data_IF_822264953738
#
_entry.id   IF_822264953738
#
_cell.length_a   1.000
_cell.length_b   1.000
_cell.length_c   1.000
_cell.angle_alpha   90.00
_cell.angle_beta   90.00
_cell.angle_gamma   90.00
#
_symmetry.space_group_name_H-M   'P 1'
#
loop_
_entity.id
_entity.type
_entity.pdbx_description
1 polymer ?
#
# COMPACT_ATOMS: atom_id res chain seq x y z
N UNK A 1 -9.48 -10.22 22.74
CA UNK A 1 -9.16 -9.16 22.21
C UNK A 1 -7.70 -9.10 22.32
N UNK A 2 -7.17 -8.43 21.21
CA UNK A 2 -5.84 -8.70 21.05
C UNK A 2 -4.93 -8.24 21.58
N UNK A 3 -3.83 -9.03 21.67
CA UNK A 3 -2.40 -8.65 23.07
C UNK A 3 -1.90 -7.24 22.58
N UNK A 4 -1.84 -7.20 20.95
CA UNK A 4 -1.15 -5.72 20.79
C UNK A 4 -1.52 -4.54 21.30
N UNK A 5 -2.63 -4.33 21.45
CA UNK A 5 -3.39 -3.38 21.63
C UNK A 5 -3.16 -3.19 23.53
N UNK A 6 -2.31 -3.63 24.38
CA UNK A 6 -2.38 -3.51 25.80
C UNK A 6 -1.13 -2.83 26.20
N UNK A 7 -0.04 -2.27 25.25
CA UNK A 7 0.94 -1.39 25.29
C UNK A 7 0.45 -0.27 24.47
N UNK A 8 -0.55 0.35 23.85
CA UNK A 8 -1.02 1.07 23.27
C UNK A 8 -1.58 2.42 24.46
N UNK A 9 -0.97 3.54 24.23
CA UNK A 9 -1.76 4.67 25.22
C UNK A 9 -3.29 5.13 25.16
N UNK A 10 -3.89 4.36 23.91
CA UNK A 10 -5.36 4.52 23.09
C UNK A 10 -5.65 3.93 22.62
N UNK A 11 -6.90 3.45 22.73
CA UNK A 11 -7.59 2.85 21.70
C UNK A 11 -7.20 3.04 20.25
N UNK A 12 -6.73 2.08 19.21
CA UNK A 12 -6.52 2.96 17.82
C UNK A 12 -7.71 2.89 16.88
N UNK A 13 -8.52 1.65 17.55
CA UNK A 13 -9.24 0.62 16.43
C UNK A 13 -10.26 2.57 15.74
N UNK A 14 -10.97 3.44 16.31
CA UNK A 14 -11.40 4.01 15.59
C UNK A 14 -10.90 4.59 14.04
N UNK A 15 -9.61 5.00 14.53
CA UNK A 15 -8.80 5.51 13.44
C UNK A 15 -8.35 4.58 12.45
N UNK A 16 -8.30 3.29 12.64
CA UNK A 16 -7.88 2.55 11.33
C UNK A 16 -8.90 1.32 11.00
N UNK A 17 -10.54 1.89 11.66
CA UNK A 17 -11.93 1.33 10.81
C UNK A 17 -12.14 2.25 10.17
N UNK A 18 -11.57 3.87 10.08
CA UNK A 18 -12.09 5.34 9.09
C UNK A 18 -12.12 4.46 7.38
N UNK A 19 -12.80 4.98 7.15
CA UNK A 19 -12.63 4.46 5.26
C UNK A 19 -11.71 5.70 5.02
N UNK A 20 -10.74 5.41 4.32
CA UNK A 20 -9.20 5.72 3.79
C UNK A 20 -9.28 5.27 2.73
N UNK A 21 -9.52 6.69 1.45
CA UNK A 21 -9.65 6.14 -0.10
C UNK A 21 -7.83 5.60 -0.36
N UNK A 22 -6.84 6.36 0.53
CA UNK A 22 -5.54 6.12 -0.06
C UNK A 22 -4.93 4.60 0.29
N UNK A 23 -5.44 4.43 1.48
CA UNK A 23 -5.22 3.25 2.03
C UNK A 23 -6.62 2.42 2.65
N UNK A 24 -7.06 1.71 1.78
CA UNK A 24 -8.44 1.07 2.52
C UNK A 24 -8.25 -0.47 2.69
N UNK A 25 -7.06 -0.77 2.91
CA UNK A 25 -6.31 -2.09 3.04
C UNK A 25 -6.13 -2.30 4.80
N UNK A 26 -6.16 -0.70 5.45
CA UNK A 26 -6.02 -1.32 6.95
C UNK A 26 -6.95 -1.42 7.31
N UNK A 27 -8.28 -0.19 6.80
CA UNK A 27 -9.69 -1.06 7.47
C UNK A 27 -9.97 -2.81 7.22
N UNK A 28 -10.20 -3.06 6.25
CA UNK A 28 -9.68 -4.58 5.61
C UNK A 28 -8.90 -5.53 6.97
N UNK A 29 -7.74 -5.37 6.68
CA UNK A 29 -6.88 -6.33 7.77
C UNK A 29 -6.52 -5.99 9.34
N UNK A 30 -7.63 -4.62 9.83
CA UNK A 30 -8.39 -4.18 11.29
C UNK A 30 -9.34 -4.72 11.46
N UNK A 31 -9.95 -5.09 10.74
CA UNK A 31 -11.35 -5.86 10.25
C UNK A 31 -11.28 -7.31 10.44
N UNK A 32 -10.08 -8.02 9.57
CA UNK A 32 -10.06 -9.58 9.98
C UNK A 32 -8.95 -9.81 10.53
N UNK A 33 -8.25 -9.45 10.78
CA UNK A 33 -6.66 -9.55 11.78
C UNK A 33 -6.93 -8.95 12.98
N UNK A 34 -7.46 -7.61 13.25
CA UNK A 34 -7.66 -7.67 14.83
C UNK A 34 -8.66 -7.45 15.18
N UNK A 35 -9.94 -7.44 14.58
CA UNK A 35 -11.26 -7.95 15.21
C UNK A 35 -11.77 -8.93 14.59
N UNK A 36 -10.99 -9.86 14.32
CA UNK A 36 -11.32 -11.57 13.80
C UNK A 36 -12.32 -11.72 13.03
N UNK A 37 -13.22 -10.57 12.24
CA UNK A 37 -14.23 -10.67 11.85
C UNK A 37 -14.47 -11.48 10.36
N UNK A 38 -15.06 -12.24 10.46
CA UNK A 38 -15.82 -13.74 9.52
C UNK A 38 -15.14 -12.85 8.11
N UNK A 39 -14.79 -13.53 7.19
CA UNK A 39 -14.23 -12.92 6.13
C UNK A 39 -15.33 -12.98 4.90
N UNK A 40 -16.56 -13.64 5.32
CA UNK A 40 -17.53 -13.42 4.62
C UNK A 40 -18.98 -12.54 5.18
N UNK A 41 -18.38 -11.91 6.04
CA UNK A 41 -18.82 -10.54 7.24
C UNK A 41 -19.65 -9.53 5.87
N UNK A 42 -20.17 -9.22 6.21
CA UNK A 42 -20.55 -8.11 4.94
C UNK A 42 -19.72 -6.64 4.90
N UNK A 43 -18.75 -6.79 6.39
CA UNK A 43 -17.87 -5.02 6.88
C UNK A 43 -16.70 -5.63 5.87
N UNK A 44 -16.41 -6.87 6.08
CA UNK A 44 -14.69 -7.58 5.67
C UNK A 44 -15.04 -7.29 3.88
N UNK A 45 -16.11 -8.15 3.36
CA UNK A 45 -16.29 -7.64 2.04
C UNK A 45 -16.42 -5.99 1.73
N UNK A 46 -16.89 -5.61 2.45
CA UNK A 46 -16.91 -3.99 1.62
C UNK A 46 -15.78 -3.46 1.77
N UNK A 47 -14.95 -3.97 2.84
CA UNK A 47 -13.77 -3.18 2.79
C UNK A 47 -12.80 -3.76 1.82
N UNK A 48 -12.55 -5.49 1.65
CA UNK A 48 -11.74 -6.05 0.39
C UNK A 48 -12.00 -5.71 -0.79
N UNK A 49 -13.76 -4.91 -0.88
CA UNK A 49 -14.13 -4.64 -2.83
C UNK A 49 -13.47 -3.09 -2.69
N UNK A 50 -13.30 -2.28 -1.01
CA UNK A 50 -12.93 -1.22 -1.43
C UNK A 50 -11.07 -1.24 -1.50
N UNK A 51 -10.79 -1.62 -1.20
CA UNK A 51 -9.21 -2.27 -1.81
C UNK A 51 -8.74 -2.37 -3.27
N UNK A 52 -9.64 -3.09 -3.57
CA UNK A 52 -9.84 -3.41 -5.34
C UNK A 52 -9.79 -2.66 -6.10
N UNK A 53 -10.85 -1.65 -5.63
CA UNK A 53 -11.06 -0.35 -6.39
C UNK A 53 -10.32 0.71 -6.10
N UNK A 54 -9.52 1.52 -5.04
CA UNK A 54 -9.04 2.29 -4.74
C UNK A 54 -7.01 2.43 -3.67
N UNK A 55 -6.41 2.93 -3.91
CA UNK A 55 -5.60 2.94 -3.14
C UNK A 55 -4.42 1.84 -3.92
N UNK A 56 -3.45 1.66 -3.29
CA UNK A 56 -2.39 1.26 -4.01
C UNK A 56 -2.45 -0.06 -4.93
N UNK A 57 -3.28 -0.95 -4.26
CA UNK A 57 -3.63 -2.08 -5.09
C UNK A 57 -4.11 -2.25 -6.46
N UNK A 58 -4.94 -1.48 -7.19
CA UNK A 58 -5.46 -1.37 -8.23
C UNK A 58 -4.43 -0.44 -8.98
N UNK A 59 -3.32 0.38 -8.36
CA UNK A 59 -2.27 1.21 -9.13
C UNK A 59 -1.01 0.15 -9.67
N UNK A 60 -0.89 -0.97 -8.36
CA UNK A 60 0.17 -2.15 -8.57
C UNK A 60 -0.47 -2.98 -9.63
N UNK A 61 -1.39 -3.55 -9.75
CA UNK A 61 -1.82 -3.99 -10.65
C UNK A 61 -2.36 -3.73 -11.62
N UNK A 62 -2.71 -2.86 -12.50
CA UNK A 62 -2.16 -2.03 -13.31
C UNK A 62 -0.87 -1.73 -14.06
N UNK A 63 0.09 -1.71 -13.14
CA UNK A 63 1.59 -1.99 -13.26
C UNK A 63 2.38 -3.32 -14.07
N UNK A 64 1.08 -4.18 -13.84
CA UNK A 64 1.35 -5.51 -14.13
C UNK A 64 1.17 -5.90 -15.75
N UNK A 65 1.89 -6.69 -16.67
CA UNK A 65 1.78 -6.74 -18.55
C UNK A 65 0.88 -7.69 -18.59
N UNK A 66 -0.29 -7.25 -19.58
CA UNK A 66 -1.18 -8.16 -20.25
C UNK A 66 -1.07 -10.00 -20.12
N UNK A 67 -0.22 -10.16 -19.95
CA UNK A 67 0.06 -11.77 -19.91
C UNK A 67 0.34 -11.99 -18.49
N UNK A 68 0.23 -11.41 -17.04
CA UNK A 68 0.18 -11.64 -16.23
C UNK A 68 2.19 -11.33 -15.67
N UNK A 69 2.57 -10.91 -16.11
CA UNK A 69 4.17 -10.72 -16.03
C UNK A 69 4.66 -9.53 -15.48
N UNK A 70 5.28 -9.62 -14.38
CA UNK A 70 5.26 -8.63 -13.61
C UNK A 70 6.92 -7.77 -14.49
N UNK A 71 8.12 -8.47 -15.54
CA UNK A 71 8.74 -8.50 -15.92
C UNK A 71 8.85 -9.27 -17.75
N UNK A 72 9.52 -8.23 -18.04
CA UNK A 72 9.44 -8.15 -20.07
C UNK A 72 9.97 -9.58 -19.68
N UNK A 73 9.48 -10.49 -20.68
CA UNK A 73 9.86 -11.52 -21.02
C UNK A 73 10.67 -11.38 -22.62
N UNK A 74 12.32 -11.53 -22.45
CA UNK A 74 12.87 -11.03 -23.18
C UNK A 74 13.82 -10.28 -23.11
N UNK A 75 14.00 -9.33 -22.15
CA UNK A 75 15.50 -8.78 -22.23
C UNK A 75 16.73 -9.02 -21.51
N UNK A 76 17.94 -9.25 -21.79
CA UNK A 76 19.12 -9.86 -21.31
C UNK A 76 19.62 -8.51 -20.54
N UNK A 77 19.41 -7.27 -19.95
CA UNK A 77 19.17 -6.53 -18.79
C UNK A 77 18.09 -6.23 -17.81
N UNK A 78 17.71 -7.28 -17.21
CA UNK A 78 16.65 -7.28 -15.99
C UNK A 78 17.95 -6.90 -14.80
N UNK A 79 17.78 -5.68 -14.54
CA UNK A 79 18.36 -4.88 -13.29
C UNK A 79 18.03 -5.88 -12.21
N UNK A 80 19.21 -6.29 -11.38
CA UNK A 80 19.12 -7.82 -10.38
C UNK A 80 18.21 -7.15 -8.76
N UNK A 81 17.78 -5.97 -9.34
CA UNK A 81 17.67 -5.09 -7.76
C UNK A 81 15.73 -5.49 -7.78
N UNK A 82 15.08 -5.66 -9.13
CA UNK A 82 13.55 -5.73 -9.04
C UNK A 82 12.39 -6.42 -8.23
N UNK A 83 13.32 -7.17 -8.14
CA UNK A 83 12.00 -8.38 -7.13
C UNK A 83 12.08 -8.16 -5.50
N UNK A 84 13.20 -7.23 -5.03
CA UNK A 84 13.10 -7.26 -3.94
C UNK A 84 12.63 -5.17 -3.19
N UNK A 85 12.88 -4.71 -4.43
CA UNK A 85 12.47 -3.47 -4.05
C UNK A 85 11.20 -2.17 -4.32
N UNK A 86 10.18 -3.39 -4.84
CA UNK A 86 9.13 -3.16 -4.71
C UNK A 86 8.16 -2.83 -3.66
N UNK A 87 8.76 -2.70 -2.15
CA UNK A 87 8.39 -2.40 -1.26
C UNK A 87 9.01 -0.97 -0.78
N UNK A 88 9.44 -0.40 -1.58
CA UNK A 88 10.17 0.94 -1.10
C UNK A 88 10.61 1.58 -1.98
N UNK A 89 9.87 1.66 -3.62
CA UNK A 89 9.85 2.55 -4.34
C UNK A 89 8.46 3.39 -4.67
N UNK A 90 8.09 3.93 -3.75
CA UNK A 90 6.85 4.95 -4.11
C UNK A 90 7.25 6.08 -4.38
N UNK A 91 6.94 6.97 -5.72
CA UNK A 91 7.99 8.26 -6.35
C UNK A 91 6.48 9.02 -5.48
N UNK A 92 6.53 9.69 -4.50
CA UNK A 92 6.59 10.72 -3.62
C UNK A 92 6.66 12.34 -4.55
N UNK A 93 6.31 12.85 -5.63
CA UNK A 93 5.91 13.71 -6.71
C UNK A 93 6.05 14.88 -5.40
N UNK A 94 7.35 15.36 -5.45
CA UNK A 94 7.13 17.18 -5.51
C UNK A 94 8.59 17.73 -4.71
N UNK A 95 9.91 17.60 -5.57
CA UNK A 95 10.70 18.15 -4.72
C UNK A 95 11.17 19.42 -5.89
N UNK A 96 11.20 20.32 -5.45
CA UNK A 96 11.27 21.76 -6.43
C UNK A 96 13.20 21.91 -6.79
N UNK A 97 13.27 21.90 -7.90
CA UNK A 97 14.77 22.13 -8.51
C UNK A 97 15.67 23.71 -7.76
N UNK A 98 16.64 22.63 -7.27
CA UNK A 98 17.79 23.49 -6.66
C UNK A 98 18.53 23.72 -7.80
N UNK A 99 17.95 24.85 -8.10
CA UNK A 99 18.87 25.40 -9.03
C UNK A 99 19.17 26.96 -8.50
N UNK A 100 19.83 27.18 -7.71
CA UNK A 100 20.36 28.20 -7.40
C UNK A 100 21.71 27.97 -6.25
N UNK A 101 22.55 28.96 -5.79
CA UNK A 101 24.15 28.53 -5.66
C UNK A 101 25.00 27.40 -6.29
N UNK A 102 26.04 27.94 -7.58
CA UNK A 102 26.75 28.48 -6.99
C UNK A 102 27.09 29.69 -7.99
N UNK A 103 26.65 30.95 -7.76
CA UNK A 103 27.49 31.67 -8.41
C UNK A 103 28.74 32.49 -6.83
N UNK A 104 29.78 32.61 -6.97
CA UNK A 104 31.27 33.04 -6.16
C UNK A 104 31.45 32.19 -4.96
N UNK A 105 32.60 32.28 -4.82
CA UNK A 105 34.01 32.64 -4.50
C UNK A 105 35.14 31.83 -5.13
#
# INVERSE_FOLDING_TARGET
>A
MTRFTQTLRANPLPCLLEPDRDNPGVRYLALRDLLGRPEAGPAVRRAQAAVMRSGPVPAILKAQEPEGCWLKPGGDDAPKGISTVWQFLRPAQRTPTIRALERGY
#
